data_IF_842104987832
#
_entry.id   IF_842104987832
#
_cell.length_a   1.000
_cell.length_b   1.000
_cell.length_c   1.000
_cell.angle_alpha   90.00
_cell.angle_beta   90.00
_cell.angle_gamma   90.00
#
_symmetry.space_group_name_H-M   'P 1'
#
loop_
_entity.id
_entity.type
_entity.pdbx_description
1 polymer ?
#
# COMPACT_ATOMS: atom_id res chain seq x y z
N UNK A 1 45.43 -20.79 -67.16
CA UNK A 1 45.18 -21.92 -66.12
C UNK A 1 46.27 -21.63 -64.53
N UNK A 2 45.94 -21.82 -63.51
CA UNK A 2 44.45 -21.21 -62.47
C UNK A 2 45.04 -20.50 -61.63
N UNK A 3 43.82 -20.08 -61.03
CA UNK A 3 43.59 -19.75 -59.72
C UNK A 3 44.64 -19.74 -58.36
N UNK A 4 44.24 -19.02 -57.33
CA UNK A 4 44.35 -18.65 -56.26
C UNK A 4 43.02 -17.59 -55.32
N UNK A 5 41.99 -17.54 -55.02
CA UNK A 5 41.58 -16.95 -54.31
C UNK A 5 41.70 -17.10 -52.37
N UNK A 6 42.14 -16.15 -52.22
CA UNK A 6 42.16 -15.82 -50.56
C UNK A 6 41.53 -15.01 -50.16
N UNK A 7 40.26 -15.24 -49.40
CA UNK A 7 39.51 -14.75 -48.56
C UNK A 7 39.78 -14.67 -47.20
N UNK A 8 40.20 -13.29 -46.59
CA UNK A 8 40.32 -12.97 -45.38
C UNK A 8 38.77 -13.44 -44.27
N UNK A 9 38.77 -13.97 -43.33
CA UNK A 9 38.33 -14.35 -42.39
C UNK A 9 38.20 -13.48 -41.42
N UNK A 10 37.03 -13.10 -41.37
CA UNK A 10 36.01 -12.19 -39.57
C UNK A 10 36.86 -12.54 -38.92
N UNK A 11 37.73 -11.53 -37.84
CA UNK A 11 37.95 -11.72 -36.52
C UNK A 11 36.70 -12.31 -35.81
N UNK A 12 36.48 -13.49 -34.97
CA UNK A 12 35.70 -13.56 -33.90
C UNK A 12 36.27 -13.07 -32.90
N UNK A 13 35.80 -12.08 -32.14
CA UNK A 13 35.81 -11.87 -30.65
C UNK A 13 35.24 -12.82 -29.53
N UNK A 14 36.31 -13.33 -29.36
CA UNK A 14 36.76 -14.45 -27.96
C UNK A 14 35.13 -13.40 -26.87
N UNK A 15 34.55 -14.43 -26.70
CA UNK A 15 33.95 -14.31 -25.28
C UNK A 15 35.04 -14.56 -23.98
N UNK A 16 35.03 -13.68 -22.98
CA UNK A 16 35.27 -13.80 -22.15
C UNK A 16 34.82 -14.87 -21.27
N UNK A 17 36.00 -16.06 -20.66
CA UNK A 17 35.43 -16.58 -19.09
C UNK A 17 34.74 -16.55 -18.40
N UNK A 18 33.50 -16.44 -17.98
CA UNK A 18 32.99 -16.38 -16.86
C UNK A 18 33.98 -16.23 -15.65
N UNK A 19 34.04 -15.95 -13.98
CA UNK A 19 35.29 -16.70 -12.93
C UNK A 19 34.97 -17.82 -12.91
N UNK A 20 35.89 -18.52 -12.75
CA UNK A 20 35.30 -20.02 -11.70
C UNK A 20 35.38 -19.37 -10.20
N UNK A 21 34.01 -19.94 -9.96
CA UNK A 21 34.09 -19.90 -8.21
C UNK A 21 34.68 -21.24 -7.93
N UNK A 22 35.67 -20.61 -7.09
CA UNK A 22 36.61 -21.75 -5.74
C UNK A 22 35.49 -21.73 -4.75
N UNK A 23 34.46 -23.33 -4.19
CA UNK A 23 33.61 -23.48 -3.23
C UNK A 23 34.31 -23.60 -2.08
N UNK A 24 33.97 -22.50 -1.85
CA UNK A 24 33.87 -22.70 0.16
C UNK A 24 32.52 -23.08 0.73
N UNK A 25 32.70 -24.47 1.16
CA UNK A 25 31.60 -25.29 1.96
C UNK A 25 31.40 -24.51 2.91
N UNK A 26 30.22 -23.21 2.43
CA UNK A 26 29.17 -22.21 3.88
C UNK A 26 27.92 -22.80 3.39
N UNK A 27 27.88 -22.79 4.97
CA UNK A 27 26.21 -23.25 5.35
C UNK A 27 25.36 -22.31 4.04
N UNK A 28 24.43 -23.56 3.84
CA UNK A 28 22.95 -23.26 3.10
C UNK A 28 22.53 -21.89 3.15
N UNK A 29 23.30 -20.55 2.63
CA UNK A 29 22.26 -19.07 2.57
C UNK A 29 20.69 -19.52 2.26
N UNK A 30 20.04 -19.17 3.01
CA UNK A 30 18.03 -18.97 3.21
C UNK A 30 18.49 -18.15 1.69
N UNK A 31 17.64 -18.92 1.04
CA UNK A 31 17.25 -18.84 -0.46
C UNK A 31 15.70 -18.26 -0.56
N UNK A 32 15.36 -17.12 -0.67
CA UNK A 32 14.16 -16.45 -0.93
C UNK A 32 13.56 -16.12 -2.29
N UNK A 33 12.58 -16.77 -2.74
CA UNK A 33 12.02 -16.84 -4.02
C UNK A 33 11.52 -15.74 -4.18
N UNK A 34 11.96 -14.74 -4.89
CA UNK A 34 11.90 -13.32 -5.23
C UNK A 34 10.09 -12.76 -5.67
N UNK A 35 9.28 -14.07 -6.15
CA UNK A 35 7.67 -14.30 -6.04
C UNK A 35 7.33 -14.38 -4.80
N UNK A 36 7.81 -14.81 -3.65
CA UNK A 36 7.19 -14.83 -2.32
C UNK A 36 7.28 -13.38 -1.71
N UNK A 37 7.51 -12.28 -2.47
CA UNK A 37 7.72 -11.06 -1.89
C UNK A 37 6.12 -10.45 -2.19
N UNK A 38 5.32 -10.17 -1.40
CA UNK A 38 4.21 -9.72 -1.51
C UNK A 38 4.13 -8.34 -2.48
N UNK A 39 3.24 -8.23 -3.50
CA UNK A 39 3.22 -7.15 -4.37
C UNK A 39 4.24 -7.61 -5.54
N UNK A 40 5.60 -7.29 -5.44
CA UNK A 40 6.36 -7.90 -6.74
C UNK A 40 5.80 -8.37 -7.45
N UNK A 41 5.62 -8.09 -8.87
CA UNK A 41 5.14 -8.13 -9.85
C UNK A 41 6.06 -9.12 -10.89
N UNK A 42 4.98 -10.47 -11.67
CA UNK A 42 5.93 -11.53 -12.62
C UNK A 42 6.85 -10.85 -13.57
N UNK A 43 6.50 -9.56 -13.90
CA UNK A 43 7.49 -8.80 -15.01
C UNK A 43 8.92 -8.57 -14.07
N UNK A 44 8.83 -8.18 -12.81
CA UNK A 44 10.20 -7.58 -12.07
C UNK A 44 10.45 -9.18 -11.58
N UNK A 45 10.38 -10.04 -11.23
CA UNK A 45 10.94 -11.25 -10.86
C UNK A 45 11.82 -12.06 -12.01
N UNK A 46 10.88 -11.69 -13.21
CA UNK A 46 11.77 -12.38 -14.49
C UNK A 46 12.45 -11.37 -14.76
N UNK A 47 12.98 -10.06 -14.98
CA UNK A 47 13.88 -9.56 -15.11
C UNK A 47 15.25 -9.44 -14.46
N UNK A 48 14.80 -9.45 -13.55
CA UNK A 48 15.55 -9.95 -11.97
C UNK A 48 16.52 -10.95 -11.63
N UNK A 49 15.37 -12.87 -12.39
CA UNK A 49 16.33 -13.42 -12.77
C UNK A 49 17.16 -13.53 -13.62
N UNK A 50 16.54 -13.06 -14.82
CA UNK A 50 17.15 -12.63 -16.16
C UNK A 50 18.51 -12.11 -15.76
N UNK A 51 18.90 -11.24 -15.12
CA UNK A 51 19.94 -10.54 -14.81
C UNK A 51 20.79 -10.88 -14.12
N UNK A 52 20.67 -12.34 -13.42
CA UNK A 52 21.19 -13.11 -13.00
C UNK A 52 21.16 -13.12 -11.04
N UNK A 53 19.86 -12.09 -10.53
CA UNK A 53 19.44 -12.42 -9.31
C UNK A 53 18.37 -13.41 -9.32
N UNK A 54 18.72 -14.46 -8.78
CA UNK A 54 17.17 -15.64 -8.78
C UNK A 54 16.75 -15.40 -7.82
N UNK A 55 16.86 -15.06 -6.35
CA UNK A 55 16.30 -15.27 -5.23
C UNK A 55 17.10 -13.06 -4.21
N UNK A 56 16.32 -13.34 -3.14
CA UNK A 56 16.29 -12.03 -2.44
C UNK A 56 17.69 -11.60 -2.28
N UNK A 57 18.11 -13.16 -1.73
CA UNK A 57 19.72 -12.74 -0.89
C UNK A 57 20.67 -12.38 -2.10
N UNK A 58 20.41 -12.85 -3.46
CA UNK A 58 21.52 -12.33 -4.55
C UNK A 58 21.42 -10.61 -4.80
N UNK A 59 20.13 -10.02 -4.55
CA UNK A 59 20.12 -8.70 -4.61
C UNK A 59 20.99 -8.04 -3.47
N UNK A 60 21.46 -8.32 -2.39
CA UNK A 60 22.25 -7.42 -1.28
C UNK A 60 23.27 -7.24 -2.11
N UNK A 61 23.47 -6.17 -1.58
CA UNK A 61 24.51 -4.94 -2.33
C UNK A 61 24.20 -4.29 -4.11
N UNK A 62 23.54 -5.27 -4.48
CA UNK A 62 22.80 -4.70 -5.68
C UNK A 62 22.80 -3.40 -5.86
N UNK A 63 23.19 -2.22 -7.26
CA UNK A 63 23.17 -1.12 -6.93
C UNK A 63 21.72 -0.89 -7.02
N UNK A 64 20.70 0.22 -6.58
CA UNK A 64 19.34 0.68 -7.05
C UNK A 64 19.36 0.92 -8.59
N UNK A 65 20.12 2.21 -8.58
CA UNK A 65 19.90 2.66 -10.18
C UNK A 65 20.00 1.91 -11.05
N UNK A 66 21.05 0.52 -11.39
CA UNK A 66 20.98 -0.44 -12.50
C UNK A 66 19.88 -1.16 -12.25
N UNK A 67 19.53 -1.74 -11.20
CA UNK A 67 18.16 -2.74 -11.20
C UNK A 67 16.76 -1.80 -11.40
N UNK A 68 16.64 -0.19 -11.05
CA UNK A 68 15.63 0.23 -11.99
C UNK A 68 15.63 0.33 -13.53
N UNK A 69 16.90 -0.35 -13.83
CA UNK A 69 16.99 0.21 -15.43
C UNK A 69 16.64 -0.92 -16.03
N UNK A 70 16.44 -2.22 -15.46
CA UNK A 70 16.31 -2.93 -16.13
C UNK A 70 14.44 -3.00 -16.53
N UNK A 71 14.62 -3.44 -17.71
CA UNK A 71 13.05 -3.49 -18.14
C UNK A 71 12.26 -4.10 -17.64
N UNK A 72 11.16 -3.90 -17.05
CA UNK A 72 9.91 -4.88 -16.28
C UNK A 72 10.73 -4.88 -14.96
N UNK A 73 11.75 -3.76 -14.06
CA UNK A 73 11.61 -3.75 -12.64
C UNK A 73 11.23 -1.86 -12.47
N UNK A 74 10.34 -1.86 -11.59
CA UNK A 74 9.98 -0.59 -11.27
C UNK A 74 10.31 -0.32 -9.97
N UNK A 75 10.45 0.87 -9.69
CA UNK A 75 10.90 1.72 -8.04
C UNK A 75 9.47 0.94 -6.85
N UNK A 76 8.25 0.75 -7.65
CA UNK A 76 7.22 -0.05 -6.68
C UNK A 76 7.47 -1.42 -6.37
N UNK A 77 8.49 -1.88 -7.62
CA UNK A 77 8.71 -3.39 -7.08
C UNK A 77 10.12 -3.55 -6.32
N UNK A 78 11.32 -2.74 -6.57
CA UNK A 78 12.35 -2.21 -5.57
C UNK A 78 12.20 -1.98 -4.21
N UNK A 79 11.28 -0.97 -3.83
CA UNK A 79 11.16 -0.82 -2.46
C UNK A 79 10.52 -1.95 -1.85
N UNK A 80 10.14 -2.90 -2.18
CA UNK A 80 9.32 -4.24 -1.76
C UNK A 80 10.61 -5.00 -1.27
N UNK A 81 11.56 -4.96 -2.56
CA UNK A 81 12.76 -5.90 -2.36
C UNK A 81 13.87 -4.93 -1.17
N UNK A 82 13.64 -4.19 -1.41
CA UNK A 82 14.26 -3.23 -0.65
C UNK A 82 14.02 -3.58 1.18
N UNK A 83 13.05 -3.85 1.82
CA UNK A 83 12.04 -3.96 2.86
C UNK A 83 12.49 -5.14 2.97
N UNK A 84 12.20 -6.02 2.10
CA UNK A 84 11.89 -7.78 2.40
C UNK A 84 13.95 -7.80 2.40
N UNK A 85 15.26 -6.90 2.20
CA UNK A 85 16.36 -7.36 2.47
C UNK A 85 16.42 -6.73 3.79
N UNK A 86 15.68 -5.80 3.79
CA UNK A 86 15.79 -5.03 5.46
C UNK A 86 15.55 -5.97 6.67
N UNK A 87 14.05 -6.25 6.38
CA UNK A 87 14.01 -7.28 7.22
C UNK A 87 14.98 -8.65 7.68
N UNK A 88 16.18 -8.53 6.54
CA UNK A 88 16.91 -9.81 6.60
C UNK A 88 18.54 -9.20 7.40
N UNK A 89 18.42 -8.12 7.77
CA UNK A 89 19.63 -7.18 7.75
C UNK A 89 20.43 -6.85 6.69
N UNK A 90 20.11 -7.19 5.23
CA UNK A 90 20.27 -6.93 3.94
C UNK A 90 20.07 -5.85 3.15
N UNK A 91 20.82 -5.30 2.37
CA UNK A 91 19.87 -3.91 1.51
C UNK A 91 20.96 -3.62 0.00
N UNK A 92 19.96 -2.90 -0.79
CA UNK A 92 21.02 -2.57 -1.75
C UNK A 92 21.64 -1.48 -1.47
N UNK A 93 22.66 -1.02 -2.60
CA UNK A 93 23.49 -0.30 -2.67
C UNK A 93 23.20 1.11 -3.59
N UNK A 94 24.05 2.05 -2.79
CA UNK A 94 23.81 3.19 -4.01
C UNK A 94 22.89 4.17 -3.90
N UNK A 95 23.05 5.72 -4.00
CA UNK A 95 22.17 6.64 -4.10
C UNK A 95 20.65 6.14 -4.44
N UNK A 96 19.77 6.32 -3.86
CA UNK A 96 18.09 6.72 -4.53
C UNK A 96 17.54 4.77 -3.64
N UNK A 97 18.41 4.44 -3.21
CA UNK A 97 18.78 2.83 -2.30
C UNK A 97 17.43 3.13 -1.38
N UNK A 98 16.23 2.94 -0.86
CA UNK A 98 15.42 2.94 0.78
C UNK A 98 16.21 2.41 1.43
N UNK A 99 16.44 3.38 2.75
CA UNK A 99 16.84 3.24 3.59
C UNK A 99 15.52 2.76 4.64
N UNK A 100 15.58 1.62 4.95
CA UNK A 100 14.36 0.81 5.30
C UNK A 100 14.68 0.63 6.93
N UNK A 101 14.07 0.87 7.58
CA UNK A 101 14.41 0.31 9.34
C UNK A 101 13.82 -1.09 9.31
N UNK A 102 14.32 -1.62 9.94
CA UNK A 102 13.98 -3.10 9.85
C UNK A 102 13.23 -3.79 10.59
N UNK A 103 12.25 -3.35 9.93
CA UNK A 103 10.24 -3.63 10.80
C UNK A 103 10.18 -5.14 9.60
N UNK A 104 9.46 -5.84 9.95
CA UNK A 104 9.15 -7.44 8.99
C UNK A 104 8.35 -6.79 8.05
N UNK A 105 8.21 -8.11 7.30
CA UNK A 105 7.43 -8.13 6.25
C UNK A 105 6.23 -7.66 6.24
N UNK A 106 5.60 -8.27 7.40
CA UNK A 106 4.09 -8.03 7.81
C UNK A 106 3.42 -6.81 8.13
N UNK A 107 4.50 -5.90 8.78
CA UNK A 107 4.36 -4.38 9.12
C UNK A 107 4.13 -3.33 8.45
N UNK A 108 5.06 -3.98 7.41
CA UNK A 108 5.17 -2.97 5.79
C UNK A 108 4.24 -2.61 5.34
N UNK A 109 2.83 -3.31 5.44
CA UNK A 109 1.56 -2.89 5.17
C UNK A 109 0.47 -2.02 6.54
N UNK A 110 0.91 -2.25 7.43
CA UNK A 110 0.62 -1.42 8.23
C UNK A 110 0.83 0.22 8.49
N UNK A 111 0.30 0.74 7.85
CA UNK A 111 0.78 2.71 8.33
C UNK A 111 0.34 2.78 9.69
N UNK A 112 1.48 3.52 10.11
CA UNK A 112 1.58 3.93 11.50
C UNK A 112 0.68 5.17 11.15
N UNK A 113 -0.46 5.21 11.95
CA UNK A 113 -1.46 6.43 12.05
C UNK A 113 -1.43 7.54 13.33
N UNK A 114 -1.56 8.87 12.98
CA UNK A 114 -1.46 9.34 14.20
C UNK A 114 -2.62 11.03 13.89
N UNK A 115 -3.09 11.01 15.03
CA UNK A 115 -4.37 12.46 15.10
C UNK A 115 -3.49 13.56 13.93
N UNK A 116 -4.27 14.17 13.67
CA UNK A 116 -4.27 15.64 12.88
C UNK A 116 -4.05 15.45 11.31
N UNK A 117 -3.80 16.67 10.88
CA UNK A 117 -3.11 16.75 9.89
C UNK A 117 -1.66 17.11 9.71
N UNK A 118 -0.75 16.99 8.25
CA UNK A 118 0.84 17.14 8.52
C UNK A 118 0.87 18.37 7.36
N UNK A 119 0.09 18.04 6.02
CA UNK A 119 -0.38 18.70 4.92
C UNK A 119 0.71 18.47 4.06
N UNK A 120 1.56 17.11 4.38
CA UNK A 120 2.41 16.52 3.55
C UNK A 120 1.75 15.24 3.15
N UNK A 121 1.68 15.20 1.67
CA UNK A 121 0.93 14.28 0.85
C UNK A 121 1.83 13.32 -0.21
N UNK A 122 1.74 12.40 -0.65
CA UNK A 122 2.21 11.63 -1.76
C UNK A 122 2.02 11.99 -2.90
N UNK A 123 2.69 12.78 -3.69
CA UNK A 123 2.02 13.48 -5.25
C UNK A 123 1.28 12.49 -6.22
N UNK A 124 0.89 11.30 -5.85
CA UNK A 124 -0.11 10.40 -6.45
C UNK A 124 -1.10 10.28 -5.58
N UNK A 125 -1.67 10.76 -4.62
CA UNK A 125 -2.55 10.65 -3.77
C UNK A 125 -3.49 12.00 -4.23
N UNK A 126 -4.70 11.50 -4.95
CA UNK A 126 -5.81 12.19 -5.32
C UNK A 126 -6.59 12.80 -4.72
N UNK A 127 -7.22 11.82 -3.49
CA UNK A 127 -8.30 12.55 -2.54
C UNK A 127 -7.59 13.50 -1.89
N UNK A 128 -7.88 14.51 -1.65
CA UNK A 128 -8.26 15.65 -0.58
C UNK A 128 -9.43 15.76 -0.05
N UNK A 129 -9.50 16.82 1.13
CA UNK A 129 -10.30 17.26 1.87
C UNK A 129 -10.80 18.55 0.61
N UNK A 130 -12.22 19.14 0.70
CA UNK A 130 -12.64 19.85 -0.14
C UNK A 130 -13.46 20.61 0.61
N UNK A 131 -14.37 21.77 0.01
CA UNK A 131 -15.29 22.61 0.65
C UNK A 131 -16.65 22.63 0.45
N UNK A 132 -16.49 21.09 -0.49
CA UNK A 132 -18.05 20.42 -0.80
C UNK A 132 -18.83 20.31 0.78
N UNK A 133 -20.29 21.00 0.88
CA UNK A 133 -20.77 20.68 2.48
C UNK A 133 -21.01 18.84 1.49
N UNK A 134 -20.90 18.12 2.81
CA UNK A 134 -21.22 16.29 2.51
C UNK A 134 -22.87 17.04 3.14
N UNK A 135 -23.41 17.56 3.34
CA UNK A 135 -25.16 17.28 3.64
C UNK A 135 -25.64 17.56 2.24
N UNK A 136 -25.06 18.82 1.24
CA UNK A 136 -25.73 18.93 0.30
C UNK A 136 -25.10 17.87 -0.57
N UNK A 137 -24.30 17.65 -0.85
CA UNK A 137 -23.77 16.06 -1.34
C UNK A 137 -24.94 15.20 -1.29
N UNK A 138 -24.73 14.44 -0.13
CA UNK A 138 -25.63 13.63 0.03
C UNK A 138 -27.10 14.14 -0.35
N UNK A 139 -27.78 15.05 0.07
CA UNK A 139 -29.05 15.39 -1.27
C UNK A 139 -29.14 15.61 -2.30
N UNK A 140 -27.76 15.87 -2.92
CA UNK A 140 -27.38 15.82 -4.50
C UNK A 140 -28.03 14.22 -5.32
N UNK A 141 -27.53 13.34 -4.16
CA UNK A 141 -27.12 11.95 -4.88
C UNK A 141 -28.84 11.50 -5.66
N UNK A 142 -28.17 10.74 -6.91
CA UNK A 142 -29.88 10.85 -8.10
C UNK A 142 -30.24 9.22 -7.59
N UNK A 143 -29.64 9.01 -6.13
CA UNK A 143 -30.78 7.16 -6.02
C UNK A 143 -30.88 7.98 -4.40
N UNK A 144 -32.35 7.93 -4.13
CA UNK A 144 -33.43 8.26 -3.34
C UNK A 144 -33.25 7.38 -2.13
N UNK A 145 -32.86 5.84 -2.65
CA UNK A 145 -32.14 5.61 -1.55
C UNK A 145 -31.17 5.63 -0.44
N UNK A 146 -29.81 5.80 -1.42
CA UNK A 146 -28.54 6.10 -0.85
C UNK A 146 -28.85 7.52 -0.46
N UNK A 147 -29.43 8.71 -0.61
CA UNK A 147 -29.92 9.65 0.11
C UNK A 147 -30.42 9.17 1.36
N UNK A 148 -31.48 8.59 1.36
CA UNK A 148 -31.85 8.18 2.49
C UNK A 148 -30.72 6.94 3.95
N UNK A 149 -29.66 5.99 3.29
CA UNK A 149 -28.79 5.68 3.85
C UNK A 149 -27.86 6.82 4.40
N UNK A 150 -27.75 7.68 3.25
CA UNK A 150 -26.51 9.16 3.68
C UNK A 150 -27.01 9.88 4.60
N UNK A 151 -27.73 10.37 4.88
CA UNK A 151 -28.67 11.12 6.04
C UNK A 151 -28.19 10.05 7.26
N UNK A 152 -29.01 8.77 7.73
CA UNK A 152 -28.77 8.07 8.32
C UNK A 152 -26.83 7.88 8.86
N UNK A 153 -26.59 7.85 8.19
CA UNK A 153 -24.86 7.46 8.15
C UNK A 153 -24.05 8.85 8.63
N UNK A 154 -24.80 9.99 8.10
CA UNK A 154 -24.16 11.21 8.55
C UNK A 154 -24.71 11.33 10.00
N UNK A 155 -25.59 11.19 10.46
CA UNK A 155 -26.35 11.38 11.80
C UNK A 155 -24.99 10.47 12.47
N UNK A 156 -25.48 9.37 12.60
CA UNK A 156 -24.58 8.10 13.31
C UNK A 156 -23.40 8.76 13.66
N UNK A 157 -22.41 9.03 12.43
CA UNK A 157 -21.34 8.84 12.16
C UNK A 157 -21.29 10.45 13.23
N UNK A 158 -21.21 11.61 13.16
CA UNK A 158 -21.82 12.69 14.03
C UNK A 158 -21.65 12.36 15.11
N UNK A 159 -23.01 11.63 15.52
CA UNK A 159 -22.96 11.20 17.36
C UNK A 159 -21.83 10.43 17.98
N UNK A 160 -21.61 8.72 17.11
CA UNK A 160 -20.40 8.57 17.26
C UNK A 160 -18.47 9.02 17.33
N UNK A 161 -18.31 10.16 16.71
CA UNK A 161 -17.44 11.10 16.55
C UNK A 161 -17.45 11.80 17.39
N UNK A 162 -18.60 12.80 17.38
CA UNK A 162 -18.62 14.16 17.83
C UNK A 162 -18.27 15.41 17.05
N UNK A 163 -17.88 14.90 15.87
CA UNK A 163 -16.98 15.84 14.41
C UNK A 163 -17.90 15.93 14.01
N UNK A 164 -17.52 17.19 12.93
CA UNK A 164 -18.47 17.46 11.82
C UNK A 164 -17.79 16.65 10.58
N UNK A 165 -18.85 16.22 9.41
CA UNK A 165 -18.61 15.67 8.35
C UNK A 165 -17.56 16.61 7.69
N UNK A 166 -16.94 16.11 7.00
CA UNK A 166 -15.92 16.82 5.64
C UNK A 166 -15.72 15.97 4.16
N UNK A 167 -15.89 16.66 3.01
CA UNK A 167 -15.84 16.27 1.76
C UNK A 167 -14.55 15.44 1.95
N UNK A 168 -14.44 14.96 1.19
CA UNK A 168 -13.09 14.26 0.63
C UNK A 168 -12.94 13.53 -0.64
N UNK A 169 -12.43 13.81 -1.48
CA UNK A 169 -12.58 14.31 -3.07
C UNK A 169 -14.43 14.18 -3.67
N UNK A 170 -14.47 13.60 -4.60
CA UNK A 170 -16.05 13.45 -5.26
C UNK A 170 -16.90 12.68 -4.55
N UNK A 171 -16.43 12.15 -3.08
CA UNK A 171 -17.99 10.61 -3.10
C UNK A 171 -17.29 10.37 -1.83
N UNK A 172 -16.88 11.09 -1.00
CA UNK A 172 -16.74 10.32 0.96
C UNK A 172 -16.68 11.57 1.45
N UNK A 173 -17.57 11.08 2.35
CA UNK A 173 -17.92 12.10 3.91
C UNK A 173 -16.95 11.70 4.86
N UNK A 174 -15.78 12.52 5.46
CA UNK A 174 -15.24 11.97 6.79
C UNK A 174 -14.98 12.44 7.83
N UNK A 175 -14.49 11.89 9.02
CA UNK A 175 -14.55 12.59 9.89
C UNK A 175 -13.29 12.20 10.94
N UNK A 176 -12.91 13.81 11.81
CA UNK A 176 -11.89 13.90 11.83
C UNK A 176 -10.36 13.57 10.89
N UNK A 177 -9.56 13.71 11.21
CA UNK A 177 -8.49 14.04 10.43
C UNK A 177 -6.75 13.12 11.01
N UNK A 178 -6.29 12.60 9.87
CA UNK A 178 -5.13 11.92 10.88
C UNK A 178 -3.89 11.82 9.87
N UNK A 179 -2.43 11.54 10.18
CA UNK A 179 -1.86 11.24 8.63
C UNK A 179 -1.35 10.22 8.92
N UNK A 180 -1.11 9.05 8.08
CA UNK A 180 -0.59 7.96 8.07
C UNK A 180 1.12 8.13 7.18
N UNK A 181 1.34 7.46 7.84
CA UNK A 181 3.16 6.75 7.09
C UNK A 181 3.08 5.32 7.22
N UNK A 182 3.48 5.02 6.08
CA UNK A 182 3.97 3.44 5.91
C UNK A 182 5.53 3.12 5.69
N UNK A 183 6.15 1.76 6.32
CA UNK A 183 7.21 1.94 6.28
C UNK A 183 8.23 2.08 5.17
N UNK A 184 7.47 2.05 3.47
CA UNK A 184 8.15 2.86 2.56
C UNK A 184 8.76 4.14 2.19
N UNK A 185 7.87 4.23 3.36
CA UNK A 185 8.06 6.59 3.23
C UNK A 185 6.92 7.17 2.39
N UNK A 186 5.92 5.89 2.45
CA UNK A 186 4.50 6.75 1.43
C UNK A 186 4.04 7.35 2.46
N UNK A 187 3.22 8.89 2.93
CA UNK A 187 2.50 9.42 3.73
C UNK A 187 1.51 10.20 3.16
N UNK A 188 0.78 10.27 3.81
CA UNK A 188 -0.32 11.10 2.90
C UNK A 188 -1.73 11.62 4.56
N UNK A 189 -2.52 12.31 4.39
CA UNK A 189 -3.44 13.04 5.46
C UNK A 189 -4.18 12.33 5.02
N UNK A 190 -5.56 12.10 5.73
CA UNK A 190 -6.93 10.77 5.39
C UNK A 190 -7.70 11.62 6.83
N UNK A 191 -8.57 11.11 6.67
CA UNK A 191 -10.15 11.26 7.28
C UNK A 191 -9.72 10.13 8.47
N UNK A 192 -10.27 10.05 9.98
CA UNK A 192 -10.49 8.88 11.01
C UNK A 192 -11.15 7.59 10.16
N UNK A 193 -12.31 7.94 10.20
CA UNK A 193 -13.34 7.07 10.04
C UNK A 193 -14.16 8.29 8.31
N UNK A 194 -14.61 7.32 8.20
CA UNK A 194 -16.17 8.21 7.27
C UNK A 194 -16.92 7.03 6.25
N UNK A 195 -17.53 6.93 5.37
CA UNK A 195 -18.31 6.38 4.45
C UNK A 195 -18.33 7.36 2.89
N UNK A 196 -18.84 6.31 2.36
CA UNK A 196 -19.36 6.74 0.83
C UNK A 196 -20.34 5.94 0.27
N UNK A 197 -21.76 6.73 0.33
CA UNK A 197 -23.17 5.95 -0.12
C UNK A 197 -22.73 5.93 -2.03
N UNK A 198 -22.02 5.02 -2.49
CA UNK A 198 -21.99 4.59 -3.62
C UNK A 198 -23.57 3.58 -4.50
N UNK A 199 -23.32 3.63 -5.61
CA UNK A 199 -24.71 3.32 -6.21
C UNK A 199 -24.51 1.96 -6.27
N UNK A 200 -23.39 0.66 -5.92
CA UNK A 200 -23.27 -0.50 -6.17
C UNK A 200 -23.48 -0.84 -4.44
N UNK A 201 -22.35 -0.13 -3.37
CA UNK A 201 -22.57 -0.65 -2.16
C UNK A 201 -21.87 1.09 -1.27
N UNK A 202 -22.28 0.46 -0.26
CA UNK A 202 -21.89 1.85 0.72
C UNK A 202 -20.70 1.44 1.15
N UNK A 203 -19.47 2.10 0.88
CA UNK A 203 -17.78 1.81 1.42
C UNK A 203 -18.05 2.24 2.86
N UNK A 204 -17.91 2.01 3.75
CA UNK A 204 -17.42 2.35 5.46
C UNK A 204 -16.04 2.41 5.53
N UNK A 205 -14.98 3.26 5.78
CA UNK A 205 -14.12 3.34 5.88
C UNK A 205 -13.39 3.62 7.46
N UNK A 206 -12.17 2.94 7.71
CA UNK A 206 -11.90 3.13 9.34
C UNK A 206 -11.89 2.37 10.20
N UNK A 207 -13.16 1.55 9.91
CA UNK A 207 -14.02 0.36 11.08
C UNK A 207 -13.16 -0.83 10.65
N UNK A 208 -12.46 -0.80 9.68
CA UNK A 208 -11.62 -2.70 9.73
C UNK A 208 -10.76 -3.24 10.59
N UNK A 209 -10.41 -2.49 11.47
CA UNK A 209 -9.21 -2.81 12.60
C UNK A 209 -10.20 -3.52 14.07
N UNK A 210 -11.39 -3.23 13.48
CA UNK A 210 -12.46 -3.57 14.83
C UNK A 210 -13.06 -5.10 14.87
N UNK A 211 -12.32 -6.13 14.34
CA UNK A 211 -12.38 -7.47 13.80
C UNK A 211 -13.86 -8.09 14.39
N UNK A 212 -13.99 -7.88 15.75
CA UNK A 212 -14.90 -8.63 16.71
C UNK A 212 -16.11 -7.66 16.36
N UNK A 213 -16.12 -6.76 16.28
CA UNK A 213 -17.67 -6.05 15.95
C UNK A 213 -17.69 -5.89 14.36
N UNK A 214 -16.93 -5.81 13.59
CA UNK A 214 -17.22 -6.29 12.27
C UNK A 214 -17.81 -7.34 11.65
N UNK A 215 -17.22 -8.53 12.79
CA UNK A 215 -17.69 -9.82 12.55
C UNK A 215 -19.38 -9.89 13.08
N UNK A 216 -19.75 -8.89 13.80
CA UNK A 216 -20.86 -8.33 14.83
C UNK A 216 -22.25 -8.08 13.44
N UNK A 217 -21.46 -6.85 12.32
CA UNK A 217 -21.93 -6.33 11.84
C UNK A 217 -23.45 -6.80 10.84
N UNK A 218 -23.09 -7.88 10.72
CA UNK A 218 -24.31 -8.60 9.41
C UNK A 218 -23.72 -8.89 8.37
N UNK A 219 -24.70 -8.86 7.18
CA UNK A 219 -24.11 -9.17 6.08
C UNK A 219 -23.15 -7.95 5.41
N UNK A 220 -22.22 -8.27 5.06
CA UNK A 220 -20.68 -6.98 4.48
C UNK A 220 -19.89 -7.92 4.16
N UNK A 221 -18.99 -7.48 3.12
CA UNK A 221 -17.77 -7.59 2.94
C UNK A 221 -16.25 -6.87 3.38
N UNK A 222 -15.19 -7.78 3.58
CA UNK A 222 -14.31 -6.60 3.82
C UNK A 222 -12.72 -6.72 3.36
N UNK A 223 -12.48 -5.40 3.02
CA UNK A 223 -11.35 -5.20 2.48
C UNK A 223 -10.22 -4.49 3.47
N UNK A 224 -9.02 -4.46 2.59
CA UNK A 224 -7.90 -4.37 3.76
C UNK A 224 -7.82 -3.13 4.67
N UNK A 225 -8.69 -2.25 4.70
CA UNK A 225 -9.30 -1.35 5.85
C UNK A 225 -10.72 -0.71 5.49
N UNK A 226 -11.18 -1.03 5.41
CA UNK A 226 -13.06 -0.62 5.02
C UNK A 226 -13.59 -1.98 4.87
N UNK A 227 -15.46 -1.72 5.15
CA UNK A 227 -16.31 -2.52 4.75
C UNK A 227 -17.12 -2.03 4.11
N UNK A 228 -17.70 -3.06 3.34
CA UNK A 228 -18.95 -2.96 2.20
C UNK A 228 -20.00 -3.39 2.53
N UNK A 229 -20.97 -2.95 2.77
CA UNK A 229 -22.32 -3.29 2.81
C UNK A 229 -23.56 -2.36 1.74
N UNK A 230 -24.54 -3.44 1.28
CA UNK A 230 -25.20 -3.08 0.50
C UNK A 230 -26.49 -2.28 0.48
N UNK A 231 -26.94 -2.32 1.75
CA UNK A 231 -28.08 -1.50 2.40
C UNK A 231 -27.88 -1.65 3.92
N UNK A 232 -28.26 -0.34 4.62
CA UNK A 232 -28.30 -0.20 5.65
C UNK A 232 -28.88 -1.44 6.43
N UNK A 233 -30.23 -2.03 5.99
CA UNK A 233 -31.04 -2.85 6.26
C UNK A 233 -30.19 -4.53 6.18
N UNK A 234 -29.09 -4.49 5.71
CA UNK A 234 -28.39 -5.63 6.06
C UNK A 234 -27.41 -5.62 7.47
N UNK A 235 -27.59 -4.70 7.95
CA UNK A 235 -26.47 -4.87 9.34
C UNK A 235 -26.98 -4.24 10.37
N UNK A 236 -26.75 -4.42 11.06
CA UNK A 236 -26.75 -3.84 13.02
C UNK A 236 -26.08 -2.46 12.56
N UNK A 237 -26.93 -1.44 13.02
CA UNK A 237 -26.19 -0.10 12.99
C UNK A 237 -25.88 0.47 14.60
N UNK A 238 -26.20 -0.56 15.48
CA UNK A 238 -25.66 -0.44 17.15
C UNK A 238 -24.21 -0.65 16.91
N UNK A 239 -24.04 -1.94 16.47
CA UNK A 239 -23.08 -2.28 16.13
C UNK A 239 -21.82 -1.48 15.25
N UNK A 240 -22.52 -0.23 14.40
CA UNK A 240 -21.23 -0.05 13.50
C UNK A 240 -21.63 1.09 14.32
N UNK A 241 -22.19 2.31 15.13
CA UNK A 241 -21.76 3.17 15.75
C UNK A 241 -20.77 3.09 16.88
N UNK A 242 -20.70 1.60 17.48
CA UNK A 242 -19.62 1.10 18.59
C UNK A 242 -18.44 1.16 17.36
N UNK A 243 -18.49 0.26 16.75
CA UNK A 243 -17.28 0.42 15.93
C UNK A 243 -16.43 1.85 15.23
N UNK A 244 -17.24 2.45 14.93
CA UNK A 244 -16.92 4.19 14.58
C UNK A 244 -16.37 4.65 16.22
N UNK A 245 -16.92 4.92 16.78
CA UNK A 245 -16.39 5.69 18.45
C UNK A 245 -14.73 4.60 18.54
N UNK A 246 -15.45 3.38 18.41
CA UNK A 246 -13.77 2.86 18.94
C UNK A 246 -12.18 3.28 18.29
N UNK A 247 -12.76 2.73 16.38
CA UNK A 247 -11.93 3.17 16.02
C UNK A 247 -11.32 4.69 15.53
N UNK A 248 -12.75 5.71 15.62
CA UNK A 248 -12.42 6.88 16.22
C UNK A 248 -11.34 7.50 16.93
N UNK A 249 -11.34 7.11 18.63
CA UNK A 249 -10.98 7.38 19.71
C UNK A 249 -9.54 6.50 19.77
N UNK A 250 -9.28 5.60 19.27
CA UNK A 250 -8.09 4.87 19.16
C UNK A 250 -6.95 5.76 18.42
N UNK A 251 -7.41 6.41 17.58
CA UNK A 251 -6.15 7.11 16.80
C UNK A 251 -6.47 8.72 17.32
N UNK A 252 -7.37 9.17 18.14
CA UNK A 252 -7.35 10.40 19.03
C UNK A 252 -6.30 9.75 20.15
N UNK A 253 -6.54 8.67 20.52
CA UNK A 253 -5.33 8.51 21.84
C UNK A 253 -4.08 8.25 21.64
N UNK A 254 -3.73 7.52 20.19
CA UNK A 254 -2.24 7.48 20.00
C UNK A 254 -1.86 8.41 19.48
N UNK A 255 -2.34 9.66 19.18
CA UNK A 255 -1.73 10.94 19.04
C UNK A 255 -1.58 11.89 20.15
N UNK A 256 -1.65 11.46 21.41
CA UNK A 256 -1.45 12.49 23.07
C UNK A 256 -0.62 11.56 23.70
N UNK A 257 -0.03 10.74 23.01
CA UNK A 257 1.30 9.91 23.33
C UNK A 257 2.30 10.31 23.04
N UNK A 258 2.64 11.40 22.16
CA UNK A 258 3.61 11.43 21.42
C UNK A 258 4.37 13.07 21.96
N UNK A 259 3.91 13.00 23.48
CA UNK A 259 4.23 14.61 23.60
C UNK A 259 5.28 14.40 24.53
#
# INVERSE_FOLDING_TARGET
>A
MPTAKVGGRLARFRKADPPVSTANAGTPVPSTPISSIPGVGKPCERALNAAGYPDLESLAGARYAELLSLHGVGAKGLERIALALGARGLALAGEGAPVLSSAPLDDARAATVTAGHTGVTAKDVKTASTDVDPRHFIEGLPWPRRVAHGKVLLELFIRATGEEPVMWGDSMVGFGTCHYTYATGREGDWFIVGFSPRKAKLSLYGIGGEKELVARLGKHTSGVGCVYVNKLEDIDLGVLEEAVARAYAAVRESGLGAE
#
